data_IF_205977925124
#
_entry.id   IF_205977925124
#
_cell.length_a   1.000
_cell.length_b   1.000
_cell.length_c   1.000
_cell.angle_alpha   90.00
_cell.angle_beta   90.00
_cell.angle_gamma   90.00
#
_symmetry.space_group_name_H-M   'P 1'
#
loop_
_entity.id
_entity.type
_entity.pdbx_description
1 polymer ?
#
# COMPACT_ATOMS: atom_id res chain seq x y z
N UNK A 1 -30.45 73.47 -1.00
CA UNK A 1 -30.67 72.23 -0.23
C UNK A 1 -31.72 71.13 -1.11
N UNK A 2 -30.84 69.99 -1.21
CA UNK A 2 -31.33 69.33 -2.26
C UNK A 2 -31.30 67.75 -1.92
N UNK A 3 -32.34 67.60 -1.35
CA UNK A 3 -32.42 65.78 -0.45
C UNK A 3 -32.34 64.91 -1.67
N UNK A 4 -30.90 63.86 -1.49
CA UNK A 4 -30.95 62.60 -2.01
C UNK A 4 -31.62 61.46 -1.13
N UNK A 5 -32.49 61.16 -1.85
CA UNK A 5 -33.07 59.92 -0.65
C UNK A 5 -32.11 58.44 -1.90
N UNK A 6 -31.19 57.99 -0.72
CA UNK A 6 -30.75 57.05 -1.02
C UNK A 6 -31.93 54.96 -0.73
N UNK A 7 -32.16 54.67 -2.15
CA UNK A 7 -32.87 53.53 -1.66
C UNK A 7 -31.70 52.28 -1.46
N UNK A 8 -31.64 51.49 -0.82
CA UNK A 8 -31.15 50.92 -0.29
C UNK A 8 -31.96 49.69 -0.90
N UNK A 9 -31.34 49.24 -2.10
CA UNK A 9 -32.25 48.09 -2.38
C UNK A 9 -31.11 46.71 -1.44
N UNK A 10 -32.18 45.87 -0.52
CA UNK A 10 -31.92 45.06 0.26
C UNK A 10 -31.65 43.42 -0.76
N UNK A 11 -30.68 42.88 -1.92
CA UNK A 11 -30.99 41.73 -2.66
C UNK A 11 -31.06 40.45 -1.35
N UNK A 12 -32.24 40.28 -1.33
CA UNK A 12 -32.02 38.71 -0.46
C UNK A 12 -31.98 37.94 -1.79
N UNK A 13 -30.29 37.00 -1.68
CA UNK A 13 -30.40 36.15 -2.59
C UNK A 13 -30.69 34.77 -1.74
N UNK A 14 -31.53 34.30 -2.20
CA UNK A 14 -31.82 33.08 -1.78
C UNK A 14 -31.00 32.03 -2.18
N UNK A 15 -30.48 31.97 -1.02
CA UNK A 15 -29.28 30.63 -1.21
C UNK A 15 -29.82 29.36 -1.73
N UNK A 16 -30.01 28.91 -2.58
CA UNK A 16 -30.18 27.63 -2.88
C UNK A 16 -29.30 26.55 -2.08
N UNK A 17 -29.32 25.81 -0.79
CA UNK A 17 -28.78 24.76 -0.53
C UNK A 17 -29.00 23.52 -1.26
N UNK A 18 -27.93 23.47 -2.29
CA UNK A 18 -27.80 21.94 -3.18
C UNK A 18 -27.86 20.84 -1.99
N UNK A 19 -28.88 19.72 -1.97
CA UNK A 19 -28.25 18.69 -1.16
C UNK A 19 -27.05 18.15 -0.88
N UNK A 20 -26.33 18.11 0.07
CA UNK A 20 -25.10 17.48 0.05
C UNK A 20 -24.76 16.24 -0.43
N UNK A 21 -23.99 15.83 -1.24
CA UNK A 21 -23.98 14.62 -1.95
C UNK A 21 -23.48 13.87 -0.58
N UNK A 22 -23.88 13.09 0.11
CA UNK A 22 -23.16 12.02 1.06
C UNK A 22 -22.35 11.11 0.65
N UNK A 23 -20.89 10.92 0.71
CA UNK A 23 -19.92 9.72 0.55
C UNK A 23 -20.12 8.91 1.25
N UNK A 24 -20.12 7.80 0.49
CA UNK A 24 -20.30 6.06 1.29
C UNK A 24 -18.74 5.77 2.02
N UNK A 25 -18.74 5.45 3.04
CA UNK A 25 -17.63 4.30 4.10
C UNK A 25 -17.44 3.69 2.96
N UNK A 26 -15.80 3.42 3.25
CA UNK A 26 -15.60 2.00 2.88
C UNK A 26 -16.04 0.28 2.92
N UNK A 27 -16.47 0.01 2.37
CA UNK A 27 -17.10 -1.45 2.59
C UNK A 27 -16.39 -1.88 3.58
N UNK A 28 -15.37 -2.11 3.62
CA UNK A 28 -14.56 -3.22 4.42
C UNK A 28 -14.59 -2.82 5.90
N UNK A 29 -14.88 -1.31 6.27
CA UNK A 29 -15.62 -0.90 7.86
C UNK A 29 -16.61 -1.42 7.94
N UNK A 30 -17.71 -1.23 7.44
CA UNK A 30 -19.03 -1.75 7.46
C UNK A 30 -19.25 -3.16 7.63
N UNK A 31 -18.58 -3.99 6.76
CA UNK A 31 -18.52 -5.33 6.82
C UNK A 31 -17.72 -5.91 8.57
N UNK A 32 -16.75 -5.30 8.51
CA UNK A 32 -15.85 -5.42 9.84
C UNK A 32 -16.57 -4.84 11.48
N UNK A 33 -17.92 -4.60 10.96
CA UNK A 33 -18.76 -3.57 12.03
C UNK A 33 -17.23 -2.43 12.85
N UNK A 34 -17.04 -1.59 12.11
CA UNK A 34 -16.11 -0.70 12.51
C UNK A 34 -17.18 0.56 12.57
N UNK A 35 -17.05 1.35 13.56
CA UNK A 35 -17.71 2.88 13.17
C UNK A 35 -17.37 3.78 14.14
N UNK A 36 -15.67 3.48 14.67
CA UNK A 36 -14.74 4.70 15.14
C UNK A 36 -13.73 3.77 15.25
N UNK A 37 -12.71 4.63 15.19
CA UNK A 37 -11.04 4.91 14.70
C UNK A 37 -10.47 4.21 16.18
N UNK A 38 -9.08 3.42 15.55
CA UNK A 38 -8.48 2.17 16.88
C UNK A 38 -7.85 3.79 18.09
N UNK A 39 -7.58 4.83 17.40
CA UNK A 39 -7.11 6.04 18.08
C UNK A 39 -7.90 7.28 17.89
N UNK A 40 -8.12 8.15 19.29
CA UNK A 40 -8.67 9.16 19.46
C UNK A 40 -8.38 10.27 19.02
N UNK A 41 -8.90 10.74 18.57
CA UNK A 41 -8.10 11.78 16.98
C UNK A 41 -8.38 13.21 18.31
N UNK A 42 -7.38 13.79 17.92
CA UNK A 42 -7.08 15.33 18.27
C UNK A 42 -7.97 16.45 17.39
N UNK A 43 -8.26 15.92 16.09
CA UNK A 43 -9.21 16.20 14.95
C UNK A 43 -10.01 15.55 13.95
N UNK A 44 -10.99 15.53 14.86
CA UNK A 44 -12.30 14.66 13.51
C UNK A 44 -13.36 15.91 12.54
N UNK A 45 -13.58 16.91 12.76
CA UNK A 45 -13.67 17.87 11.72
C UNK A 45 -15.30 17.99 12.18
N UNK A 46 -16.12 17.27 12.98
CA UNK A 46 -16.92 17.27 13.71
C UNK A 46 -18.22 18.42 14.15
N UNK A 47 -17.21 19.57 14.75
CA UNK A 47 -17.61 20.73 14.97
C UNK A 47 -17.10 21.98 13.98
N UNK A 48 -18.25 22.38 13.53
CA UNK A 48 -18.05 23.43 12.71
C UNK A 48 -17.30 24.62 12.71
N UNK A 49 -16.21 24.87 13.17
CA UNK A 49 -15.42 25.62 13.26
C UNK A 49 -14.08 25.83 12.28
N UNK A 50 -14.28 27.33 11.81
CA UNK A 50 -13.55 28.19 10.57
C UNK A 50 -12.14 28.17 10.67
N UNK A 51 -11.60 26.88 10.12
CA UNK A 51 -10.05 26.75 9.90
C UNK A 51 -9.69 28.00 8.94
N UNK A 52 -8.57 28.37 9.29
CA UNK A 52 -7.65 29.29 8.82
C UNK A 52 -7.03 29.03 7.04
N UNK A 53 -7.17 29.39 6.40
CA UNK A 53 -6.43 28.83 4.71
C UNK A 53 -5.18 30.24 4.69
N UNK A 54 -4.34 30.20 4.19
CA UNK A 54 -3.30 30.94 4.03
C UNK A 54 -2.77 30.16 2.52
N UNK A 55 -2.26 31.22 1.91
CA UNK A 55 -2.09 30.86 0.70
C UNK A 55 -0.77 31.38 0.02
N UNK A 56 0.43 30.41 -0.49
CA UNK A 56 1.47 31.37 -1.50
C UNK A 56 1.65 30.74 -2.75
N UNK A 57 1.60 31.52 -4.23
CA UNK A 57 1.36 30.83 -5.60
C UNK A 57 0.02 29.77 -5.35
N UNK A 58 -0.54 29.89 -4.55
CA UNK A 58 -1.89 28.62 -4.66
C UNK A 58 -3.09 29.11 -4.44
N UNK A 59 -4.81 28.74 -4.96
CA UNK A 59 -5.93 29.36 -4.67
C UNK A 59 -6.20 28.48 -3.59
N UNK A 60 -6.74 28.15 -2.86
CA UNK A 60 -7.41 27.16 -2.09
C UNK A 60 -8.64 27.68 -1.24
N UNK A 61 -9.69 26.68 -0.49
CA UNK A 61 -10.30 26.86 0.19
C UNK A 61 -10.17 25.59 1.43
N UNK A 62 -11.16 25.74 2.55
CA UNK A 62 -11.08 24.60 3.89
C UNK A 62 -12.42 24.61 3.89
N UNK A 63 -13.34 23.53 4.18
CA UNK A 63 -14.64 23.35 5.04
C UNK A 63 -14.74 22.19 5.23
N UNK A 64 -15.67 22.05 6.43
CA UNK A 64 -16.40 20.94 6.51
C UNK A 64 -17.38 20.07 5.19
N UNK A 65 -17.26 19.09 5.46
CA UNK A 65 -18.28 18.36 4.43
C UNK A 65 -18.31 17.03 4.40
N UNK A 66 -19.90 16.62 3.60
CA UNK A 66 -20.35 15.12 3.96
C UNK A 66 -19.64 14.48 2.03
N UNK A 67 -19.16 14.81 1.31
CA UNK A 67 -18.47 14.29 0.52
C UNK A 67 -18.02 13.34 0.25
N UNK A 68 -17.18 13.08 1.25
CA UNK A 68 -16.41 11.31 1.60
C UNK A 68 -16.83 11.81 2.95
N UNK A 69 -17.30 10.63 3.39
CA UNK A 69 -16.83 9.46 4.99
C UNK A 69 -16.19 8.82 5.25
N UNK A 70 -15.91 8.70 6.59
CA UNK A 70 -14.79 7.64 6.87
C UNK A 70 -15.04 7.05 7.90
N UNK A 71 -15.40 8.30 9.12
CA UNK A 71 -15.57 8.39 10.54
C UNK A 71 -16.48 9.80 11.22
N UNK A 72 -17.57 9.68 12.26
CA UNK A 72 -18.61 10.20 12.21
C UNK A 72 -19.16 11.05 11.04
N UNK A 73 -20.06 12.35 11.04
CA UNK A 73 -20.65 12.75 9.78
C UNK A 73 -19.84 13.61 9.12
N UNK A 74 -18.92 14.21 9.58
CA UNK A 74 -18.12 14.97 8.83
C UNK A 74 -16.58 14.57 8.29
N UNK A 75 -15.90 15.43 7.38
CA UNK A 75 -14.82 15.46 7.20
C UNK A 75 -14.05 16.96 6.58
N UNK A 76 -12.96 17.11 6.78
CA UNK A 76 -12.32 18.40 6.42
C UNK A 76 -11.72 18.21 4.81
N UNK A 77 -12.80 19.26 4.45
CA UNK A 77 -12.49 19.13 2.63
C UNK A 77 -11.47 20.62 2.19
N UNK A 78 -10.01 20.09 1.54
CA UNK A 78 -9.71 20.81 0.93
C UNK A 78 -9.67 20.98 -0.48
N UNK A 79 -10.11 21.90 -1.27
CA UNK A 79 -10.22 22.32 -2.82
C UNK A 79 -8.94 23.07 -2.72
N UNK A 80 -8.21 23.18 -3.93
CA UNK A 80 -6.85 23.90 -4.23
C UNK A 80 -6.48 23.31 -5.71
N UNK A 81 -5.61 24.67 -6.57
CA UNK A 81 -5.01 24.48 -7.23
C UNK A 81 -3.68 25.78 -7.29
N UNK A 82 -3.06 25.87 -8.31
CA UNK A 82 -1.87 26.54 -8.26
C UNK A 82 -2.23 28.04 -8.58
N UNK A 83 -1.79 28.92 -8.76
CA UNK A 83 -2.06 30.56 -8.82
C UNK A 83 -0.36 30.92 -9.28
N UNK A 84 0.48 30.26 -9.02
CA UNK A 84 2.05 30.44 -9.31
C UNK A 84 3.27 29.28 -9.57
N UNK A 85 4.04 29.82 -9.25
CA UNK A 85 5.11 28.48 -9.35
C UNK A 85 5.56 27.65 -8.86
N UNK A 86 5.34 27.69 -7.02
CA UNK A 86 6.12 27.55 -6.17
C UNK A 86 4.65 27.02 -4.55
N UNK A 87 3.32 26.22 -5.51
CA UNK A 87 2.21 26.53 -4.60
C UNK A 87 2.50 25.73 -3.20
N UNK A 88 1.75 26.79 -1.88
CA UNK A 88 2.15 26.10 -0.82
C UNK A 88 0.61 26.57 -0.41
N UNK A 89 -0.32 25.81 0.46
CA UNK A 89 -1.64 26.15 1.35
C UNK A 89 -1.04 25.46 2.87
N UNK A 90 -1.33 26.54 3.91
CA UNK A 90 -1.27 26.16 5.11
C UNK A 90 -2.97 25.97 5.73
N UNK A 91 -3.27 24.86 6.56
CA UNK A 91 -4.43 24.86 7.13
C UNK A 91 -4.30 24.79 8.67
N UNK A 92 -4.63 25.97 9.59
CA UNK A 92 -5.04 26.21 10.79
C UNK A 92 -6.34 25.86 10.74
N UNK A 93 -6.04 25.99 12.18
CA UNK A 93 -7.32 25.44 13.12
C UNK A 93 -7.59 26.98 13.34
N UNK A 94 -8.47 27.31 14.25
CA UNK A 94 -9.07 28.58 14.67
C UNK A 94 -8.02 29.47 16.29
N UNK A 95 -7.35 28.12 16.73
CA UNK A 95 -6.24 28.42 18.04
C UNK A 95 -5.38 27.22 17.47
N UNK A 96 -4.01 26.99 17.92
CA UNK A 96 -3.35 26.14 18.33
C UNK A 96 -3.41 24.91 19.41
N UNK A 97 -3.60 23.66 18.86
CA UNK A 97 -4.80 22.40 19.80
C UNK A 97 -3.30 21.77 20.14
N UNK A 98 -3.71 21.53 21.94
CA UNK A 98 -3.16 21.32 22.43
C UNK A 98 -2.77 19.55 22.33
N UNK A 99 -1.35 19.29 22.16
CA UNK A 99 -1.04 17.97 22.03
C UNK A 99 -1.02 16.95 23.34
N UNK A 100 -1.92 15.22 23.39
CA UNK A 100 -1.36 14.38 24.61
C UNK A 100 -0.03 14.86 25.32
N UNK A 101 0.58 14.57 26.30
CA UNK A 101 1.71 14.83 26.94
C UNK A 101 2.93 13.96 26.22
N UNK A 102 2.34 12.74 25.87
CA UNK A 102 3.64 12.21 25.21
C UNK A 102 2.84 11.11 24.00
N UNK A 103 3.50 11.68 23.12
CA UNK A 103 3.38 9.95 21.82
C UNK A 103 4.72 9.78 21.10
N UNK A 104 4.10 8.41 20.14
CA UNK A 104 5.15 8.01 19.13
C UNK A 104 4.92 8.06 17.94
N UNK A 105 3.98 8.14 17.90
CA UNK A 105 3.10 7.95 16.24
C UNK A 105 2.13 9.11 16.31
N UNK A 106 2.18 9.23 14.94
CA UNK A 106 0.76 10.00 14.29
C UNK A 106 0.17 9.23 12.92
N UNK A 107 -0.59 9.60 13.32
CA UNK A 107 -1.51 9.74 11.84
C UNK A 107 -2.81 10.62 11.49
N UNK A 108 -3.15 10.53 10.17
CA UNK A 108 -4.69 11.33 10.11
C UNK A 108 -5.18 10.31 8.90
N UNK A 109 -5.92 10.15 8.47
CA UNK A 109 -6.95 9.12 7.77
C UNK A 109 -7.29 10.58 6.35
N UNK A 110 -6.46 9.96 4.94
CA UNK A 110 -6.58 11.09 4.20
C UNK A 110 -7.43 10.29 2.70
N UNK A 111 -8.59 11.41 2.09
CA UNK A 111 -8.92 10.60 0.32
C UNK A 111 -7.82 11.58 -0.18
N UNK A 112 -7.43 10.37 -0.95
CA UNK A 112 -6.32 11.25 -1.80
C UNK A 112 -6.85 11.35 -3.22
N UNK A 113 -6.07 12.11 -4.10
CA UNK A 113 -6.65 12.16 -5.61
C UNK A 113 -5.95 11.74 -6.89
N UNK A 114 -4.74 11.14 -6.05
CA UNK A 114 -3.66 10.90 -7.19
C UNK A 114 -3.24 8.99 -6.73
N UNK A 115 -2.82 8.56 -7.98
CA UNK A 115 -2.48 7.28 -8.35
C UNK A 115 -1.46 6.97 -8.59
N UNK A 116 -0.25 6.47 -7.57
CA UNK A 116 1.17 6.46 -7.87
C UNK A 116 1.76 5.75 -8.97
N UNK A 117 1.01 4.57 -9.65
CA UNK A 117 1.03 3.86 -10.36
C UNK A 117 0.85 4.44 -12.06
N UNK A 118 0.09 5.53 -12.19
CA UNK A 118 -0.92 6.33 -13.38
C UNK A 118 -0.09 7.58 -12.95
N UNK A 119 0.27 7.94 -13.98
CA UNK A 119 0.97 9.12 -14.72
C UNK A 119 -0.22 10.49 -14.90
N UNK A 120 -0.34 11.04 -13.58
CA UNK A 120 -1.52 11.85 -14.01
C UNK A 120 -0.47 13.34 -14.00
N UNK A 121 -0.42 13.90 -15.23
CA UNK A 121 -0.10 15.11 -15.24
C UNK A 121 -0.94 16.53 -14.85
N UNK A 122 -2.13 15.94 -14.55
CA UNK A 122 -2.94 17.31 -14.31
C UNK A 122 -3.47 17.34 -12.72
N UNK A 123 -2.58 16.03 -11.91
CA UNK A 123 -3.42 16.17 -10.91
C UNK A 123 -1.72 15.32 -9.89
N UNK A 124 -0.79 16.43 -10.13
CA UNK A 124 0.47 15.90 -9.32
C UNK A 124 0.40 15.31 -7.97
N UNK A 125 1.31 14.57 -7.21
CA UNK A 125 1.44 14.19 -6.25
C UNK A 125 1.55 15.35 -4.78
N UNK A 126 0.55 15.76 -4.17
CA UNK A 126 1.00 16.49 -3.38
C UNK A 126 2.01 16.50 -1.80
N UNK A 127 2.53 16.44 -1.54
CA UNK A 127 3.49 16.83 0.39
C UNK A 127 2.13 17.12 1.31
N UNK A 128 1.88 16.35 2.59
CA UNK A 128 1.41 16.88 3.72
C UNK A 128 2.37 17.02 4.71
N UNK A 129 2.86 17.98 5.38
CA UNK A 129 3.11 18.48 6.67
C UNK A 129 2.51 18.61 7.98
N UNK A 130 2.61 18.53 8.91
CA UNK A 130 1.56 18.63 10.08
C UNK A 130 3.23 19.56 10.37
N UNK A 131 2.19 20.71 10.99
CA UNK A 131 3.17 22.02 11.90
C UNK A 131 2.79 22.03 13.17
N UNK A 132 3.87 22.26 13.79
CA UNK A 132 4.23 22.42 15.42
C UNK A 132 3.94 23.55 15.57
N UNK A 133 3.48 24.38 16.67
CA UNK A 133 4.22 25.67 17.75
C UNK A 133 5.04 25.10 18.56
N UNK A 134 6.27 25.22 18.72
CA UNK A 134 7.54 24.50 19.67
C UNK A 134 7.13 26.29 20.81
N UNK A 135 7.84 25.55 22.08
CA UNK A 135 7.21 26.67 23.47
C UNK A 135 7.60 27.79 23.08
N UNK A 136 9.46 28.22 22.27
CA UNK A 136 10.21 28.91 21.94
C UNK A 136 9.30 30.01 21.14
N UNK A 137 7.90 29.65 20.25
CA UNK A 137 7.52 30.53 19.60
C UNK A 137 7.55 29.87 18.40
N UNK A 138 8.40 29.01 18.05
CA UNK A 138 8.76 28.99 16.27
C UNK A 138 8.21 28.03 15.90
N UNK A 139 8.01 27.58 14.54
CA UNK A 139 7.13 26.60 13.55
C UNK A 139 8.60 25.36 13.58
N UNK A 140 8.13 24.28 14.16
CA UNK A 140 8.29 22.93 13.30
C UNK A 140 7.46 22.30 12.08
N UNK A 141 8.18 21.72 11.10
CA UNK A 141 7.34 20.21 10.18
C UNK A 141 7.73 19.62 9.82
N UNK A 142 6.62 18.10 10.28
CA UNK A 142 6.94 16.79 10.35
C UNK A 142 6.13 16.54 8.69
N UNK A 143 6.76 16.24 8.12
CA UNK A 143 6.25 15.74 6.49
C UNK A 143 5.53 13.83 7.08
N UNK A 144 3.94 14.23 6.68
CA UNK A 144 2.93 13.19 7.32
C UNK A 144 3.14 12.09 5.64
N UNK A 145 3.06 12.34 4.81
CA UNK A 145 3.08 11.60 3.60
C UNK A 145 3.00 12.25 2.40
N UNK A 146 3.16 11.79 1.37
CA UNK A 146 3.11 12.14 0.13
C UNK A 146 2.00 11.57 -0.83
N UNK A 147 0.79 11.92 -1.03
CA UNK A 147 -0.60 11.69 -1.70
C UNK A 147 -0.08 11.01 -3.17
N UNK A 148 0.00 9.52 -2.83
CA UNK A 148 -0.42 8.51 -4.20
C UNK A 148 -0.87 7.56 -4.13
N UNK A 149 -1.94 7.95 -3.05
CA UNK A 149 -3.20 7.08 -3.08
C UNK A 149 -4.67 7.88 -3.70
N UNK A 150 -5.14 7.28 -4.04
CA UNK A 150 -6.82 7.37 -4.35
C UNK A 150 -8.08 6.86 -3.99
N UNK A 151 -8.28 6.96 -2.87
CA UNK A 151 -9.02 6.99 -1.79
C UNK A 151 -9.01 7.42 -0.47
N UNK A 152 -9.56 6.86 0.55
CA UNK A 152 -9.26 6.89 1.93
C UNK A 152 -8.23 5.83 1.64
N UNK A 153 -7.23 6.48 2.63
CA UNK A 153 -5.80 5.73 3.25
C UNK A 153 -5.40 6.81 4.84
N UNK A 154 -4.64 5.13 5.03
CA UNK A 154 -4.49 5.91 6.71
C UNK A 154 -2.41 6.02 6.54
N UNK A 155 -1.83 7.04 6.08
CA UNK A 155 -0.96 7.12 6.86
C UNK A 155 -0.19 7.30 8.43
N UNK A 156 0.51 6.63 8.64
CA UNK A 156 0.93 6.27 9.92
C UNK A 156 2.31 6.51 10.14
N UNK A 157 2.65 7.57 11.27
CA UNK A 157 4.28 7.54 11.09
C UNK A 157 4.65 8.00 12.48
N UNK A 158 6.18 6.72 12.57
CA UNK A 158 6.65 6.60 14.22
C UNK A 158 7.62 7.67 13.81
N UNK A 159 7.63 8.17 14.61
CA UNK A 159 8.72 9.41 15.78
C UNK A 159 9.45 9.21 16.18
N UNK A 160 11.04 9.72 15.19
CA UNK A 160 12.25 9.24 15.54
C UNK A 160 12.31 10.01 17.27
N UNK A 161 13.63 9.57 17.91
CA UNK A 161 13.93 9.78 19.22
C UNK A 161 14.27 11.28 19.31
N UNK A 162 14.37 12.02 18.23
CA UNK A 162 15.00 13.62 18.30
C UNK A 162 13.56 13.77 17.93
N UNK A 163 12.75 13.43 17.08
CA UNK A 163 11.36 14.10 16.83
C UNK A 163 10.94 14.00 18.34
N UNK A 164 10.37 12.92 18.81
CA UNK A 164 9.80 13.05 20.48
C UNK A 164 10.30 13.73 21.15
N UNK A 165 11.70 13.50 21.43
CA UNK A 165 12.05 14.80 22.59
C UNK A 165 11.81 16.44 22.30
N UNK A 166 11.54 16.61 20.89
CA UNK A 166 11.18 18.10 20.43
C UNK A 166 9.70 18.14 20.66
N UNK A 167 9.02 17.54 20.36
CA UNK A 167 7.44 17.86 20.25
C UNK A 167 6.68 17.16 21.44
N UNK A 168 7.22 16.04 22.49
CA UNK A 168 6.74 15.85 23.49
C UNK A 168 7.33 17.17 24.66
N UNK A 169 7.74 18.38 24.16
CA UNK A 169 7.63 19.37 25.26
C UNK A 169 6.63 19.90 25.72
N UNK A 170 6.17 20.52 27.26
CA UNK A 170 5.52 21.07 27.50
C UNK A 170 4.83 22.59 26.71
N UNK A 171 4.32 22.33 26.26
CA UNK A 171 3.40 23.86 25.71
C UNK A 171 3.89 23.26 24.50
N UNK A 172 4.00 22.30 23.56
CA UNK A 172 3.94 22.73 21.80
C UNK A 172 2.82 22.19 21.66
N UNK A 173 2.23 23.17 20.77
CA UNK A 173 0.83 22.53 20.00
C UNK A 173 1.07 22.09 18.68
N UNK A 174 -0.08 21.46 18.28
CA UNK A 174 -0.44 21.61 17.20
C UNK A 174 -1.29 22.51 15.90
N UNK A 175 -0.26 23.04 15.42
CA UNK A 175 -0.86 24.27 14.52
C UNK A 175 -1.06 24.06 12.92
N UNK A 176 -1.31 23.12 12.59
CA UNK A 176 -2.26 22.83 11.48
C UNK A 176 -1.01 21.97 10.49
N UNK A 177 -1.56 22.04 9.47
CA UNK A 177 -1.58 21.60 8.13
C UNK A 177 -0.43 22.12 6.78
N UNK A 178 0.37 21.45 6.33
CA UNK A 178 1.05 22.22 5.10
C UNK A 178 1.17 21.09 3.78
N UNK A 179 0.50 21.93 3.18
CA UNK A 179 -0.01 21.43 1.70
C UNK A 179 1.11 22.08 0.86
N UNK A 180 2.03 20.54 -0.20
CA UNK A 180 3.18 21.54 -1.27
C UNK A 180 3.23 20.88 -2.23
N UNK A 181 3.93 21.47 -3.71
CA UNK A 181 3.79 20.70 -4.37
C UNK A 181 2.41 20.25 -5.54
N UNK A 182 0.97 21.27 -5.01
CA UNK A 182 -0.20 21.30 -5.41
C UNK A 182 0.07 21.89 -7.39
N UNK A 183 0.70 21.33 -8.29
CA UNK A 183 0.88 22.02 -9.38
C UNK A 183 -0.28 22.00 -9.96
N UNK A 184 -1.31 21.53 -9.79
CA UNK A 184 -2.42 21.31 -10.41
C UNK A 184 -3.31 23.02 -11.14
N UNK A 185 -3.63 22.97 -12.17
CA UNK A 185 -3.90 24.05 -12.95
C UNK A 185 -5.87 24.32 -12.39
N UNK A 186 -6.57 23.02 -12.71
CA UNK A 186 -7.57 23.05 -11.97
C UNK A 186 -7.84 22.24 -10.79
N UNK A 187 -8.59 22.99 -10.12
CA UNK A 187 -9.72 22.65 -8.77
C UNK A 187 -9.10 20.83 -8.17
N UNK A 188 -8.44 20.83 -7.05
CA UNK A 188 -8.51 19.34 -6.52
C UNK A 188 -8.70 19.51 -5.42
N UNK A 189 -9.24 18.24 -4.94
CA UNK A 189 -9.93 17.93 -3.65
C UNK A 189 -8.86 17.18 -3.01
N UNK A 190 -8.64 17.32 -1.71
CA UNK A 190 -8.44 16.54 -0.31
C UNK A 190 -9.34 16.50 0.41
N UNK A 191 -9.56 14.90 1.11
CA UNK A 191 -10.46 14.88 2.23
C UNK A 191 -9.34 14.46 3.47
N UNK A 192 -9.75 15.56 4.83
CA UNK A 192 -8.92 15.26 5.97
C UNK A 192 -9.82 14.11 7.28
N UNK A 193 -9.28 13.43 7.94
CA UNK A 193 -10.64 13.10 8.89
C UNK A 193 -9.06 12.14 10.15
N UNK A 194 -10.09 12.19 11.56
CA UNK A 194 -8.90 11.99 12.51
C UNK A 194 -7.66 11.90 12.27
N UNK A 195 -7.05 12.58 12.78
CA UNK A 195 -5.81 13.49 12.96
C UNK A 195 -5.72 12.41 14.44
N UNK A 196 -4.75 11.75 14.61
CA UNK A 196 -4.58 11.24 16.33
C UNK A 196 -2.85 11.43 16.10
N UNK A 197 -2.39 11.62 17.62
CA UNK A 197 -0.89 11.43 17.88
C UNK A 197 -1.50 10.53 19.71
N UNK A 198 -1.10 9.04 19.28
CA UNK A 198 -0.80 8.36 20.20
C UNK A 198 0.97 7.49 20.34
N UNK A 199 0.37 6.42 21.50
CA UNK A 199 1.65 5.49 21.74
C UNK A 199 1.39 4.14 21.19
N UNK A 200 2.35 3.82 20.41
CA UNK A 200 2.59 2.67 20.08
C UNK A 200 3.54 1.86 21.17
N UNK A 201 3.39 0.94 21.68
CA UNK A 201 4.75 0.35 22.30
C UNK A 201 4.34 -1.19 21.64
N UNK A 202 5.95 -0.80 20.78
CA UNK A 202 6.13 -2.58 19.96
C UNK A 202 7.26 -3.24 21.10
N UNK A 203 6.59 -4.14 21.98
CA UNK A 203 7.48 -4.86 22.76
C UNK A 203 7.85 -6.42 21.63
N UNK A 204 9.06 -6.86 21.98
CA UNK A 204 9.36 -7.85 20.77
C UNK A 204 8.55 -9.09 21.12
N UNK A 205 8.21 -9.39 19.56
CA UNK A 205 7.16 -10.26 19.49
C UNK A 205 7.38 -12.00 20.33
N UNK A 206 6.28 -12.32 21.05
CA UNK A 206 6.78 -13.57 21.11
C UNK A 206 5.95 -14.14 20.99
N UNK A 207 7.06 -15.65 20.00
CA UNK A 207 5.76 -16.93 19.28
C UNK A 207 5.90 -17.58 20.32
N UNK A 208 4.79 -18.72 20.30
CA UNK A 208 4.73 -19.92 20.60
C UNK A 208 5.66 -20.92 19.98
N UNK A 209 6.51 -21.75 20.65
CA UNK A 209 7.28 -22.72 20.02
C UNK A 209 6.49 -23.53 19.46
N UNK A 210 7.03 -23.36 17.60
CA UNK A 210 6.16 -24.46 17.22
C UNK A 210 6.97 -25.79 16.52
N UNK A 211 6.78 -27.01 16.37
CA UNK A 211 7.95 -28.36 15.94
C UNK A 211 8.71 -27.91 15.15
N UNK A 212 10.08 -28.83 15.70
CA UNK A 212 10.85 -28.54 15.01
C UNK A 212 10.99 -28.60 13.58
N UNK A 213 12.30 -28.24 12.61
CA UNK A 213 12.01 -27.94 11.43
C UNK A 213 13.08 -29.78 11.34
N UNK A 214 12.65 -30.48 10.55
CA UNK A 214 13.66 -31.72 9.81
C UNK A 214 14.81 -31.31 9.43
N UNK A 215 15.35 -30.26 9.03
CA UNK A 215 16.37 -29.27 8.92
C UNK A 215 17.19 -28.98 9.76
N UNK A 216 18.50 -28.75 9.85
CA UNK A 216 19.46 -27.84 10.12
C UNK A 216 19.82 -26.42 9.87
N UNK A 217 19.85 -25.39 10.38
CA UNK A 217 20.31 -24.63 9.60
C UNK A 217 21.66 -24.59 9.59
N UNK A 218 21.67 -23.62 8.59
CA UNK A 218 23.32 -23.33 8.64
C UNK A 218 23.99 -22.91 9.93
N UNK A 219 25.31 -22.57 9.78
CA UNK A 219 26.27 -22.21 11.03
C UNK A 219 25.62 -20.56 10.91
N UNK A 220 25.34 -20.41 11.76
CA UNK A 220 24.89 -18.57 12.27
C UNK A 220 23.41 -18.62 11.62
N UNK A 221 22.26 -19.96 11.46
CA UNK A 221 21.29 -19.37 11.28
C UNK A 221 20.07 -19.43 12.21
N UNK A 222 18.88 -18.84 12.72
CA UNK A 222 18.37 -19.46 13.99
C UNK A 222 17.43 -20.37 13.34
N UNK A 223 16.83 -21.18 14.24
CA UNK A 223 15.40 -21.74 14.01
C UNK A 223 14.54 -21.34 14.46
N UNK A 224 14.46 -19.91 14.76
CA UNK A 224 13.17 -18.91 14.79
C UNK A 224 12.08 -19.71 15.58
N UNK A 225 10.73 -19.72 15.56
CA UNK A 225 9.45 -20.25 16.38
C UNK A 225 9.87 -21.76 16.25
N UNK A 226 10.47 -22.31 15.54
CA UNK A 226 10.70 -23.51 15.33
C UNK A 226 11.38 -24.43 16.59
N UNK A 227 11.18 -24.45 17.64
CA UNK A 227 11.97 -25.12 18.77
C UNK A 227 10.93 -26.07 19.45
N UNK A 228 9.86 -25.99 19.15
CA UNK A 228 8.88 -26.70 20.43
C UNK A 228 9.16 -28.37 19.85
N UNK A 229 8.30 -29.05 20.73
CA UNK A 229 7.96 -30.69 21.00
C UNK A 229 7.90 -31.31 19.38
N UNK A 230 7.83 -32.40 18.36
CA UNK A 230 7.96 -32.98 17.29
C UNK A 230 8.92 -32.49 16.19
N UNK A 231 8.02 -32.72 15.10
CA UNK A 231 9.24 -32.21 13.83
C UNK A 231 7.79 -31.80 12.78
N UNK A 232 8.45 -30.68 11.43
CA UNK A 232 7.07 -30.75 10.71
C UNK A 232 6.95 -31.58 9.96
N UNK A 233 5.69 -31.85 9.31
CA UNK A 233 5.63 -33.38 8.61
C UNK A 233 6.40 -33.15 7.44
N UNK A 234 6.94 -31.94 6.99
CA UNK A 234 7.82 -31.45 5.89
C UNK A 234 8.40 -30.80 5.79
N UNK A 235 9.71 -30.52 5.31
CA UNK A 235 10.24 -31.51 4.29
C UNK A 235 10.66 -32.82 5.32
N UNK A 236 10.56 -34.28 4.82
CA UNK A 236 10.77 -35.68 5.74
C UNK A 236 12.17 -36.35 5.41
N UNK A 237 13.07 -35.24 5.05
CA UNK A 237 14.42 -36.06 4.86
C UNK A 237 15.08 -34.49 4.78
N UNK A 238 16.80 -34.52 5.18
CA UNK A 238 17.60 -33.22 4.71
C UNK A 238 18.17 -32.68 3.12
N UNK A 239 17.66 -33.50 2.32
CA UNK A 239 17.68 -33.30 0.86
C UNK A 239 16.52 -32.87 0.18
N UNK A 240 16.10 -31.84 1.08
CA UNK A 240 14.52 -31.52 0.87
C UNK A 240 14.46 -30.93 -0.40
N UNK A 241 13.51 -31.52 -1.42
CA UNK A 241 13.14 -31.15 -2.57
C UNK A 241 13.89 -31.78 -4.08
N UNK A 242 14.38 -32.74 -3.86
CA UNK A 242 15.15 -33.81 -5.34
C UNK A 242 13.50 -33.70 -6.12
N UNK A 243 13.25 -32.94 -7.02
CA UNK A 243 12.27 -33.37 -7.70
C UNK A 243 12.32 -34.79 -7.90
N UNK A 244 11.04 -35.64 -8.14
CA UNK A 244 10.85 -36.46 -8.39
C UNK A 244 11.63 -37.25 -10.02
N UNK A 245 12.17 -37.77 -10.23
CA UNK A 245 13.12 -37.91 -11.46
C UNK A 245 12.12 -38.80 -12.37
N UNK A 246 12.04 -38.19 -13.47
CA UNK A 246 10.76 -38.87 -14.39
C UNK A 246 10.76 -40.43 -14.89
N UNK A 247 11.62 -41.22 -14.34
CA UNK A 247 11.47 -42.63 -14.09
C UNK A 247 12.12 -43.50 -12.94
N UNK A 248 11.29 -44.35 -12.77
CA UNK A 248 11.40 -45.63 -11.70
C UNK A 248 13.23 -46.01 -11.63
N UNK A 249 14.01 -45.69 -10.98
CA UNK A 249 15.32 -46.33 -10.59
C UNK A 249 16.98 -45.47 -11.54
N UNK A 250 16.59 -44.44 -12.02
CA UNK A 250 17.26 -43.05 -12.29
C UNK A 250 17.55 -42.49 -11.12
N UNK A 251 18.71 -42.24 -11.44
CA UNK A 251 19.64 -41.83 -10.07
C UNK A 251 20.43 -40.45 -10.60
N UNK A 252 20.14 -39.58 -9.50
CA UNK A 252 20.47 -37.88 -9.48
C UNK A 252 22.04 -37.63 -9.05
N UNK A 253 22.81 -37.17 -9.44
CA UNK A 253 24.61 -36.76 -8.80
C UNK A 253 24.90 -35.72 -9.23
N UNK A 254 25.63 -35.00 -8.52
CA UNK A 254 26.55 -33.71 -8.67
C UNK A 254 27.98 -34.14 -8.93
N UNK A 255 28.66 -33.77 -9.28
CA UNK A 255 30.28 -33.66 -9.63
C UNK A 255 30.98 -32.59 -9.45
N UNK A 256 32.04 -31.91 -8.79
CA UNK A 256 33.21 -31.09 -9.10
C UNK A 256 33.74 -31.06 -10.51
N UNK A 257 33.66 -30.61 -11.75
CA UNK A 257 35.04 -30.85 -12.40
C UNK A 257 35.83 -29.85 -12.22
N UNK A 258 35.76 -28.97 -11.06
CA UNK A 258 36.82 -28.23 -10.54
C UNK A 258 36.46 -26.86 -9.51
N UNK A 259 36.92 -26.06 -9.03
CA UNK A 259 36.83 -25.43 -7.86
C UNK A 259 35.83 -24.54 -8.08
N UNK A 260 35.51 -24.27 -9.72
CA UNK A 260 34.20 -23.29 -10.03
C UNK A 260 32.90 -23.70 -10.87
N UNK A 261 33.27 -25.08 -11.37
CA UNK A 261 32.22 -25.95 -12.42
C UNK A 261 31.90 -27.28 -11.19
N UNK A 262 30.12 -27.30 -11.49
CA UNK A 262 30.00 -28.30 -11.17
C UNK A 262 28.48 -28.94 -12.23
N UNK A 263 28.99 -30.50 -12.34
CA UNK A 263 28.00 -31.12 -13.29
C UNK A 263 27.02 -32.00 -12.26
N UNK A 264 25.44 -31.45 -13.22
CA UNK A 264 24.54 -31.72 -12.25
C UNK A 264 24.11 -33.37 -13.32
N UNK A 265 23.80 -34.46 -13.23
CA UNK A 265 23.42 -35.56 -14.29
C UNK A 265 22.34 -36.03 -13.84
N UNK A 266 21.68 -36.20 -14.70
CA UNK A 266 20.38 -37.82 -14.56
C UNK A 266 20.86 -38.48 -15.02
N UNK A 267 20.57 -39.79 -14.71
CA UNK A 267 20.99 -41.00 -15.66
C UNK A 267 19.80 -41.57 -15.10
N UNK A 268 18.93 -42.19 -16.30
CA UNK A 268 17.56 -43.14 -15.85
C UNK A 268 17.80 -44.13 -17.61
N UNK A 269 16.32 -45.12 -17.19
CA UNK A 269 16.71 -45.79 -18.55
C UNK A 269 16.01 -45.18 -19.96
N UNK A 270 15.36 -44.20 -19.70
CA UNK A 270 15.37 -42.99 -20.66
C UNK A 270 16.27 -42.48 -21.14
N UNK A 271 17.06 -41.97 -20.72
CA UNK A 271 18.51 -41.18 -21.21
C UNK A 271 19.61 -40.49 -20.27
N UNK A 272 20.56 -40.11 -20.43
CA UNK A 272 21.46 -39.35 -19.77
C UNK A 272 21.22 -38.29 -20.38
N UNK A 273 20.77 -37.23 -18.79
CA UNK A 273 20.93 -35.74 -19.45
C UNK A 273 22.25 -35.19 -17.90
N UNK A 274 22.66 -34.40 -18.76
CA UNK A 274 23.97 -33.36 -18.09
C UNK A 274 23.66 -31.77 -18.13
N UNK A 275 23.55 -31.11 -17.00
CA UNK A 275 24.07 -29.74 -16.55
C UNK A 275 25.55 -29.41 -16.20
N UNK A 276 26.00 -28.67 -16.69
CA UNK A 276 26.76 -27.67 -16.19
C UNK A 276 26.77 -26.51 -15.60
N UNK A 277 27.07 -26.58 -14.03
CA UNK A 277 26.72 -25.10 -13.63
C UNK A 277 28.34 -24.38 -12.97
N UNK A 278 28.10 -23.49 -13.09
CA UNK A 278 29.24 -22.11 -12.76
C UNK A 278 28.54 -21.24 -11.95
N UNK A 279 28.86 -21.06 -11.07
CA UNK A 279 27.85 -20.21 -9.91
C UNK A 279 28.49 -18.66 -9.81
N UNK A 280 29.06 -18.07 -10.85
CA UNK A 280 29.94 -16.77 -10.94
C UNK A 280 28.71 -15.49 -10.56
N UNK A 281 27.72 -15.84 -11.27
CA UNK A 281 26.84 -14.35 -10.60
C UNK A 281 25.64 -14.53 -10.26
N UNK A 282 25.22 -15.42 -9.50
CA UNK A 282 23.84 -15.95 -8.03
C UNK A 282 23.05 -15.94 -9.45
N UNK A 283 22.89 -16.47 -10.81
CA UNK A 283 21.67 -16.03 -11.89
C UNK A 283 21.66 -17.61 -12.24
N UNK A 284 20.21 -17.84 -12.34
CA UNK A 284 20.00 -19.30 -12.71
C UNK A 284 20.40 -19.93 -14.17
N UNK A 285 20.83 -18.62 -14.84
CA UNK A 285 21.21 -18.52 -16.51
C UNK A 285 22.66 -19.77 -16.61
N UNK A 286 23.16 -20.38 -15.92
CA UNK A 286 24.44 -20.72 -15.79
C UNK A 286 24.41 -22.06 -16.39
N UNK A 287 23.26 -22.89 -16.82
CA UNK A 287 23.08 -24.23 -16.92
C UNK A 287 23.39 -24.62 -18.45
N UNK A 288 24.06 -25.03 -18.87
CA UNK A 288 24.26 -25.62 -20.73
C UNK A 288 23.85 -27.22 -20.25
N UNK A 289 23.31 -27.40 -21.11
CA UNK A 289 22.53 -29.04 -21.17
C UNK A 289 23.45 -29.77 -22.55
N UNK A 290 24.34 -30.81 -22.21
CA UNK A 290 24.62 -31.70 -22.65
C UNK A 290 23.91 -33.30 -23.04
N UNK A 291 23.27 -33.26 -24.36
CA UNK A 291 22.23 -34.70 -24.19
C UNK A 291 23.43 -35.45 -25.05
N UNK A 292 23.57 -36.59 -24.44
CA UNK A 292 24.11 -38.07 -25.64
C UNK A 292 22.82 -38.81 -25.97
N UNK A 293 22.47 -39.13 -26.92
CA UNK A 293 21.65 -39.90 -27.51
C UNK A 293 22.48 -41.13 -27.50
N UNK A 294 21.89 -42.41 -26.36
CA UNK A 294 22.34 -43.56 -27.39
C UNK A 294 20.80 -44.46 -27.83
N UNK A 295 21.52 -44.23 -29.16
CA UNK A 295 20.48 -45.10 -30.07
C UNK A 295 20.69 -46.33 -29.43
N UNK A 296 19.44 -47.32 -29.44
CA UNK A 296 19.10 -48.32 -28.99
C UNK A 296 19.15 -49.27 -30.26
N UNK A 297 19.68 -50.50 -30.79
CA UNK A 297 19.52 -51.13 -32.05
C UNK A 297 18.71 -51.16 -32.57
N UNK A 298 17.92 -50.91 -33.59
CA UNK A 298 17.00 -51.27 -34.15
C UNK A 298 17.06 -52.54 -35.19
N UNK A 299 15.82 -53.73 -34.20
CA UNK A 299 15.15 -54.91 -35.16
C UNK A 299 14.00 -54.55 -35.78
N UNK A 300 13.73 -54.95 -36.97
CA UNK A 300 12.54 -54.57 -37.60
C UNK A 300 11.02 -55.67 -37.57
N UNK A 301 10.23 -55.23 -37.86
CA UNK A 301 8.78 -55.52 -38.05
C UNK A 301 7.44 -54.65 -37.77
N UNK A 302 7.26 -54.27 -38.97
CA UNK A 302 5.24 -54.42 -38.98
C UNK A 302 5.05 -53.79 -37.65
N UNK A 303 3.54 -52.67 -38.17
CA UNK A 303 2.22 -52.34 -38.61
C UNK A 303 2.34 -51.17 -39.42
N UNK A 304 1.53 -51.49 -40.83
CA UNK A 304 1.71 -50.05 -41.35
C UNK A 304 0.27 -49.29 -40.91
N UNK A 305 0.65 -47.88 -41.20
CA UNK A 305 -0.58 -46.45 -41.43
C UNK A 305 -2.32 -46.74 -40.97
N UNK A 306 -2.29 -45.65 -40.63
CA UNK A 306 -4.07 -44.74 -40.63
C UNK A 306 -3.73 -43.66 -40.41
N UNK A 307 -3.37 -42.22 -41.25
CA UNK A 307 -3.41 -41.19 -41.22
C UNK A 307 -4.77 -40.95 -42.16
N UNK A 308 -5.65 -40.14 -41.69
CA UNK A 308 -6.20 -38.53 -42.46
C UNK A 308 -7.65 -38.33 -41.55
N UNK A 309 -7.44 -36.96 -41.12
CA UNK A 309 -8.25 -36.07 -41.01
C UNK A 309 -9.53 -36.49 -40.47
N UNK A 310 -10.19 -34.85 -39.80
CA UNK A 310 -10.96 -33.95 -39.92
C UNK A 310 -11.04 -33.10 -39.27
N UNK A 311 -10.21 -31.79 -39.41
CA UNK A 311 -11.30 -30.62 -39.99
C UNK A 311 -11.85 -29.66 -38.77
N UNK A 312 -11.72 -28.24 -38.77
CA UNK A 312 -12.01 -27.17 -38.35
C UNK A 312 -13.47 -26.69 -38.86
N UNK A 313 -14.41 -25.97 -38.14
CA UNK A 313 -15.00 -24.47 -38.21
C UNK A 313 -16.50 -25.07 -37.20
N UNK A 314 -17.30 -23.80 -36.78
CA UNK A 314 -16.69 -22.53 -36.46
C UNK A 314 -16.83 -21.63 -35.33
N UNK A 315 -17.04 -20.28 -35.18
CA UNK A 315 -17.75 -19.63 -34.13
C UNK A 315 -19.10 -19.49 -33.82
N UNK A 316 -20.03 -19.51 -33.07
CA UNK A 316 -21.41 -18.51 -32.95
C UNK A 316 -21.39 -17.88 -31.48
N UNK A 317 -21.62 -16.60 -31.33
CA UNK A 317 -21.58 -15.86 -30.67
C UNK A 317 -23.26 -16.00 -29.65
N UNK A 318 -23.50 -15.53 -28.78
CA UNK A 318 -24.96 -15.16 -27.88
C UNK A 318 -25.32 -15.53 -26.48
N UNK A 319 -24.71 -14.46 -25.73
CA UNK A 319 -25.59 -14.81 -24.07
C UNK A 319 -24.86 -14.59 -23.00
N UNK A 320 -24.68 -12.94 -22.54
CA UNK A 320 -25.56 -12.27 -21.43
C UNK A 320 -26.39 -13.06 -21.02
N UNK A 321 -27.31 -13.07 -19.56
CA UNK A 321 -28.44 -13.14 -19.33
C UNK A 321 -28.60 -14.68 -18.16
N UNK A 322 -28.16 -14.80 -17.04
CA UNK A 322 -28.90 -15.47 -16.02
C UNK A 322 -27.96 -15.69 -14.92
N UNK A 323 -27.67 -14.70 -14.03
CA UNK A 323 -27.49 -15.08 -12.14
C UNK A 323 -28.55 -14.12 -11.72
N UNK A 324 -30.01 -14.31 -11.39
CA UNK A 324 -31.09 -13.71 -10.89
C UNK A 324 -31.82 -14.75 -10.27
N UNK A 325 -31.80 -15.03 -8.88
CA UNK A 325 -32.60 -16.14 -8.30
C UNK A 325 -31.80 -17.30 -7.61
N UNK A 326 -31.60 -17.22 -5.99
CA UNK A 326 -31.87 -18.57 -5.57
C UNK A 326 -31.71 -17.28 -4.18
N UNK A 327 -33.11 -17.22 -3.48
CA UNK A 327 -33.60 -16.97 -2.45
C UNK A 327 -34.00 -18.48 -1.82
N UNK A 328 -33.90 -19.16 -0.99
CA UNK A 328 -34.42 -19.79 -0.19
C UNK A 328 -34.12 -18.96 1.70
#
# INVERSE_FOLDING_TARGET
MKALSLSMLILAGSVLYAADTVGKRPYELDWAGRFQDAYTPLVDFENDEPWIVETSDAVASFSRSREQQIWGDYVGKLTYRRDGTTPVVTLRPPTPLALPASFNMVGCWIYGNNWAWVSESHTPQVSIALLFLLPDGTEHAINLTRVNWREWFLPIRRLDDAQQRLLNQPNTRFAGFQITNGRNRQDRMLFFDNLSFFTDEQPPLTFKPRPKRNLQPFPGQSHAANTGPGTLPFPTREETILPDSAKPGAKNSVSAENDRSFVLRYQGPDGVLSYRYMPHSGTPAALHRAMAEQRAPQHPQRWRRAVSRRRRAPRSSTREQRAHQLRH
#
